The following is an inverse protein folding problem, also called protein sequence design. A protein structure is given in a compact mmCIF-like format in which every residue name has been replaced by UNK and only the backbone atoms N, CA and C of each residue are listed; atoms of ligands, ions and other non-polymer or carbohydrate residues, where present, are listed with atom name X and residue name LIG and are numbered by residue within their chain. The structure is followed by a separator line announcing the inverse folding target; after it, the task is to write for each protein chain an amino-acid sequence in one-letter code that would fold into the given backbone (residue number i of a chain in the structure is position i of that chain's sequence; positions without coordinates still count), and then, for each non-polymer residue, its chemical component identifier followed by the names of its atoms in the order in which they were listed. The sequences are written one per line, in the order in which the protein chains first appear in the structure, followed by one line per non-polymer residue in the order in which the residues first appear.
data_IF_249187378224
#
_entry.id   IF_249187378224
#
_cell.length_a   1.000
_cell.length_b   1.000
_cell.length_c   1.000
_cell.angle_alpha   90.00
_cell.angle_beta   90.00
_cell.angle_gamma   90.00
#
_symmetry.space_group_name_H-M   'P 1'
#
loop_
_entity.id
_entity.type
_entity.pdbx_description
1 polymer ?
#
# COMPACT_ATOMS: atom_id res chain seq x y z
N UNK A 1 31.31 7.80 -7.80
CA UNK A 1 31.22 8.54 -6.83
C UNK A 1 30.45 9.32 -6.78
N UNK A 2 28.61 8.40 -6.45
CA UNK A 2 27.24 8.78 -6.41
C UNK A 2 27.28 8.36 -4.83
N UNK A 3 27.01 9.05 -3.78
CA UNK A 3 26.94 9.08 -2.80
C UNK A 3 24.80 8.42 -2.78
N UNK A 4 25.23 7.35 -2.12
CA UNK A 4 23.96 7.14 -1.53
C UNK A 4 22.97 8.14 -0.35
N UNK A 5 22.04 8.62 -1.17
CA UNK A 5 20.67 9.17 -0.30
C UNK A 5 20.37 7.84 0.65
N UNK A 6 21.11 7.90 1.57
CA UNK A 6 20.30 7.04 2.48
C UNK A 6 20.15 8.39 3.38
N UNK A 7 18.62 8.73 3.43
CA UNK A 7 17.86 9.48 4.15
C UNK A 7 17.16 8.68 5.00
N UNK A 8 17.76 8.64 6.18
CA UNK A 8 16.70 8.42 7.39
C UNK A 8 15.48 8.43 7.74
N UNK A 9 14.82 8.33 7.70
CA UNK A 9 13.45 8.45 7.71
C UNK A 9 12.59 7.40 7.00
N UNK A 10 12.69 6.08 7.03
CA UNK A 10 11.85 5.15 6.32
C UNK A 10 10.49 5.00 7.53
N UNK A 11 9.55 5.77 7.05
CA UNK A 11 8.62 4.83 7.74
C UNK A 11 8.18 3.92 6.83
N UNK A 12 8.24 2.70 7.23
CA UNK A 12 8.03 1.07 6.79
C UNK A 12 6.58 1.33 6.47
N UNK A 13 6.14 2.22 5.81
CA UNK A 13 4.83 1.99 5.16
C UNK A 13 4.56 0.74 4.65
N UNK A 14 3.89 -0.29 5.27
CA UNK A 14 3.41 -1.58 5.00
C UNK A 14 2.12 -1.52 3.57
N UNK A 15 2.23 -0.32 3.27
CA UNK A 15 0.90 0.02 2.50
C UNK A 15 1.20 1.53 1.42
N UNK A 16 2.12 2.09 1.10
CA UNK A 16 2.51 3.00 0.39
C UNK A 16 3.97 2.51 -0.17
N UNK A 17 4.04 1.57 -0.92
CA UNK A 17 4.77 1.56 -2.19
C UNK A 17 4.20 2.23 -3.25
N UNK A 18 4.00 3.83 -3.30
CA UNK A 18 4.03 4.78 -3.89
C UNK A 18 5.57 4.87 -4.73
N UNK A 19 5.96 4.12 -5.33
CA UNK A 19 7.27 4.45 -6.15
C UNK A 19 7.00 5.33 -6.79
N UNK A 20 7.04 6.62 -6.24
CA UNK A 20 7.15 8.01 -7.23
C UNK A 20 8.19 7.84 -8.18
N UNK A 21 7.58 8.29 -9.30
CA UNK A 21 8.05 8.40 -10.68
C UNK A 21 9.36 9.20 -10.53
N UNK A 22 10.29 8.28 -12.05
CA UNK A 22 11.85 8.36 -12.00
C UNK A 22 11.44 8.11 -13.72
N UNK A 23 10.80 9.51 -13.86
CA UNK A 23 11.43 10.35 -15.30
C UNK A 23 10.64 10.61 -16.57
N UNK A 24 9.12 11.26 -16.62
CA UNK A 24 8.29 11.17 -17.68
C UNK A 24 8.28 12.65 -16.93
N UNK A 25 8.16 13.94 -18.14
CA UNK A 25 7.34 15.41 -17.06
C UNK A 25 5.97 15.01 -17.49
N UNK A 26 5.34 15.16 -15.90
CA UNK A 26 4.00 15.32 -15.71
C UNK A 26 3.39 16.30 -16.21
N UNK A 27 2.40 16.44 -17.67
CA UNK A 27 1.30 17.39 -17.86
C UNK A 27 0.60 17.44 -16.56
N UNK A 28 0.74 18.40 -15.69
CA UNK A 28 -0.42 18.58 -14.76
C UNK A 28 -1.59 18.99 -15.49
N UNK A 29 -2.28 17.91 -15.53
CA UNK A 29 -3.89 18.11 -16.12
C UNK A 29 -4.77 18.48 -14.74
N UNK A 30 -5.38 19.75 -14.75
CA UNK A 30 -6.22 20.37 -13.91
C UNK A 30 -7.15 20.18 -14.03
N UNK A 31 -7.46 18.55 -15.05
CA UNK A 31 -9.24 18.18 -15.40
C UNK A 31 -9.78 17.18 -14.57
N UNK A 32 -10.72 16.98 -13.98
CA UNK A 32 -11.88 16.08 -13.67
C UNK A 32 -11.61 14.77 -14.54
N UNK A 33 -11.57 14.01 -13.75
CA UNK A 33 -11.41 12.42 -14.69
C UNK A 33 -13.02 12.12 -14.67
N UNK A 34 -13.53 12.23 -16.27
CA UNK A 34 -14.75 11.47 -16.76
C UNK A 34 -14.55 9.92 -16.26
N UNK A 35 -13.66 9.19 -16.11
CA UNK A 35 -13.63 7.65 -16.15
C UNK A 35 -12.35 7.12 -16.27
N UNK A 36 -12.11 6.17 -15.71
CA UNK A 36 -11.13 5.26 -15.39
C UNK A 36 -11.43 3.82 -15.81
N UNK A 37 -10.95 3.55 -17.21
CA UNK A 37 -11.14 2.41 -18.15
C UNK A 37 -10.33 1.60 -17.86
N UNK A 38 -10.43 -0.07 -17.39
CA UNK A 38 -9.92 -1.05 -17.48
C UNK A 38 -9.68 -2.17 -18.13
N UNK A 39 -8.60 -2.83 -18.80
CA UNK A 39 -8.54 -3.22 -19.88
C UNK A 39 -7.43 -4.10 -19.26
N UNK A 40 -7.86 -5.61 -19.30
CA UNK A 40 -7.10 -6.84 -19.39
C UNK A 40 -5.65 -7.20 -20.09
N UNK A 41 -4.49 -7.08 -19.84
CA UNK A 41 -3.35 -7.19 -21.00
C UNK A 41 -3.26 -8.87 -20.68
N UNK A 42 -2.87 -9.92 -19.87
CA UNK A 42 -2.89 -10.82 -19.50
C UNK A 42 -3.68 -11.65 -18.12
N UNK A 43 -3.86 -12.92 -18.39
CA UNK A 43 -4.60 -13.65 -17.18
C UNK A 43 -3.58 -14.52 -17.14
N UNK A 44 -3.07 -15.03 -15.96
CA UNK A 44 -2.10 -16.34 -15.75
C UNK A 44 -2.69 -17.10 -14.68
N UNK A 45 -3.24 -18.55 -14.94
CA UNK A 45 -3.83 -19.78 -14.25
C UNK A 45 -3.17 -20.76 -13.30
N UNK A 46 -3.06 -20.03 -12.53
CA UNK A 46 -2.26 -21.46 -11.24
C UNK A 46 -2.94 -22.55 -11.02
N UNK A 47 -4.12 -22.82 -11.61
CA UNK A 47 -5.14 -24.09 -11.59
C UNK A 47 -5.89 -23.99 -9.86
N UNK A 48 -5.35 -23.62 -8.96
CA UNK A 48 -6.39 -23.66 -7.63
C UNK A 48 -6.39 -22.42 -7.17
N UNK A 49 -7.15 -22.32 -5.99
CA UNK A 49 -8.17 -21.11 -5.40
C UNK A 49 -6.59 -20.35 -5.15
N UNK A 50 -6.35 -19.04 -5.01
CA UNK A 50 -5.64 -18.05 -4.34
C UNK A 50 -5.67 -17.45 -3.58
N UNK A 51 -5.55 -17.61 -2.41
CA UNK A 51 -6.01 -16.20 -1.41
C UNK A 51 -5.34 -15.63 -0.78
N UNK A 52 -3.98 -15.29 -1.51
CA UNK A 52 -2.72 -14.66 -0.76
C UNK A 52 -2.76 -13.38 -1.82
N UNK A 53 -2.07 -12.49 -1.35
CA UNK A 53 -1.44 -11.08 -2.56
C UNK A 53 -0.06 -11.72 -3.28
N UNK A 54 -0.52 -11.14 -4.22
CA UNK A 54 0.80 -11.47 -5.28
C UNK A 54 1.78 -10.12 -4.71
N UNK A 55 3.03 -10.35 -4.87
CA UNK A 55 4.19 -9.22 -4.72
C UNK A 55 5.36 -8.98 -6.08
N UNK A 56 5.87 -8.00 -5.61
CA UNK A 56 6.62 -7.35 -6.98
C UNK A 56 7.81 -6.89 -6.48
N UNK A 57 8.91 -7.34 -6.97
CA UNK A 57 10.15 -6.59 -6.49
C UNK A 57 11.06 -6.87 -8.60
N UNK A 58 11.94 -6.63 -8.33
CA UNK A 58 13.17 -6.54 -9.62
C UNK A 58 14.24 -7.42 -8.96
N UNK A 59 13.55 -8.89 -9.37
CA UNK A 59 13.89 -10.07 -9.07
C UNK A 59 15.15 -10.60 -10.08
N UNK A 60 15.20 -10.10 -10.98
CA UNK A 60 16.38 -9.93 -12.22
C UNK A 60 17.74 -9.32 -12.14
N UNK A 61 17.56 -8.06 -11.63
CA UNK A 61 17.92 -6.58 -11.51
C UNK A 61 18.14 -5.73 -12.98
N UNK A 62 17.24 -6.27 -13.83
CA UNK A 62 16.67 -5.46 -15.16
C UNK A 62 15.82 -4.44 -14.93
N UNK A 63 15.36 -3.72 -14.04
CA UNK A 63 14.66 -2.99 -13.73
C UNK A 63 13.16 -3.28 -14.32
N UNK A 64 12.83 -3.97 -14.81
CA UNK A 64 11.31 -4.64 -14.89
C UNK A 64 11.24 -5.13 -13.36
N UNK A 65 10.49 -5.08 -13.14
CA UNK A 65 9.21 -5.77 -11.80
C UNK A 65 8.78 -6.65 -12.29
N UNK A 66 9.34 -8.19 -11.36
CA UNK A 66 8.49 -9.51 -11.72
C UNK A 66 7.27 -9.46 -11.07
N UNK A 67 6.13 -10.17 -10.91
CA UNK A 67 5.22 -10.42 -9.78
C UNK A 67 5.41 -11.90 -9.36
N UNK A 68 5.28 -12.10 -8.01
CA UNK A 68 5.39 -13.28 -7.57
C UNK A 68 3.86 -13.61 -6.52
N UNK A 69 3.52 -15.06 -6.90
CA UNK A 69 2.37 -15.18 -6.51
C UNK A 69 2.17 -16.76 -6.43
N UNK A 70 1.49 -16.65 -4.97
CA UNK A 70 1.26 -18.09 -4.05
C UNK A 70 0.27 -18.56 -3.83
N UNK A 71 -0.14 -19.45 -4.92
CA UNK A 71 -1.52 -20.53 -4.74
C UNK A 71 -1.09 -21.56 -3.51
N UNK A 72 -1.62 -21.00 -2.45
CA UNK A 72 -1.97 -21.56 -0.92
C UNK A 72 -2.37 -23.19 -1.03
N UNK A 73 -3.49 -23.57 -2.25
CA UNK A 73 -3.88 -25.02 -2.12
C UNK A 73 -2.98 -25.61 -3.06
N UNK A 74 -2.87 -25.24 -3.94
CA UNK A 74 -1.52 -26.08 -4.85
C UNK A 74 -0.19 -25.77 -4.69
N UNK A 75 0.23 -25.28 -3.69
CA UNK A 75 1.26 -25.09 -2.61
C UNK A 75 2.69 -24.63 -3.40
N UNK A 76 2.06 -24.04 -4.81
CA UNK A 76 3.21 -23.59 -5.83
C UNK A 76 3.33 -21.98 -5.62
N UNK A 77 4.61 -21.78 -5.49
CA UNK A 77 4.87 -20.33 -5.97
C UNK A 77 5.56 -20.40 -7.26
N UNK A 78 4.64 -19.50 -7.79
CA UNK A 78 4.84 -19.03 -9.30
C UNK A 78 6.09 -17.26 -9.40
N UNK A 79 6.63 -16.78 -9.97
CA UNK A 79 7.49 -15.79 -10.45
C UNK A 79 7.02 -15.77 -12.11
N UNK A 80 6.53 -14.64 -12.37
CA UNK A 80 5.77 -14.18 -13.72
C UNK A 80 6.96 -12.60 -14.10
N UNK A 81 7.14 -12.79 -15.48
CA UNK A 81 7.85 -11.34 -16.04
C UNK A 81 6.37 -10.50 -16.32
N UNK A 82 6.35 -9.49 -15.82
CA UNK A 82 5.25 -8.33 -16.75
C UNK A 82 4.69 -8.70 -17.63
N UNK A 83 5.08 -8.93 -18.59
CA UNK A 83 4.39 -10.00 -19.79
C UNK A 83 3.50 -11.36 -19.68
N UNK A 84 3.25 -11.93 -18.24
CA UNK A 84 2.77 -12.69 -17.44
C UNK A 84 3.24 -14.08 -17.53
N UNK A 85 4.64 -14.06 -18.52
CA UNK A 85 5.47 -15.28 -18.83
C UNK A 85 6.22 -15.93 -17.26
N UNK A 86 5.93 -17.51 -17.43
CA UNK A 86 6.56 -18.05 -16.18
C UNK A 86 7.93 -17.97 -16.27
N UNK A 87 8.50 -17.38 -15.62
CA UNK A 87 10.01 -17.97 -15.17
C UNK A 87 10.37 -18.72 -14.34
N UNK A 88 9.98 -18.98 -13.26
CA UNK A 88 10.28 -20.17 -12.34
C UNK A 88 8.90 -20.39 -11.61
N UNK A 89 8.94 -21.82 -10.85
CA UNK A 89 7.91 -21.97 -10.23
C UNK A 89 8.45 -23.06 -8.81
N UNK A 90 8.05 -22.93 -7.86
CA UNK A 90 8.54 -23.79 -6.59
C UNK A 90 7.19 -24.61 -6.12
N UNK A 91 6.78 -25.93 -5.61
CA UNK A 91 6.12 -26.30 -5.29
C UNK A 91 6.63 -26.80 -4.06
N UNK A 92 5.93 -26.30 -2.96
CA UNK A 92 6.49 -26.88 -1.29
C UNK A 92 5.43 -28.64 -0.99
N UNK A 93 5.70 -28.74 -0.01
CA UNK A 93 5.32 -30.43 0.32
C UNK A 93 4.08 -29.95 1.52
N UNK A 94 3.72 -28.66 1.46
CA UNK A 94 2.77 -28.35 2.57
C UNK A 94 2.08 -26.99 1.91
N UNK A 95 0.92 -26.65 2.65
CA UNK A 95 -0.11 -25.19 2.08
C UNK A 95 0.77 -23.92 2.40
N UNK A 96 0.79 -22.97 1.82
CA UNK A 96 1.53 -22.01 2.01
C UNK A 96 0.23 -21.21 2.55
N UNK A 97 0.79 -20.43 3.76
CA UNK A 97 -0.24 -19.27 4.80
C UNK A 97 0.28 -18.01 4.66
N UNK A 98 0.86 -17.93 3.91
CA UNK A 98 0.95 -16.20 3.74
C UNK A 98 1.23 -15.88 2.09
N UNK A 99 1.14 -14.23 2.07
CA UNK A 99 1.67 -13.82 1.01
C UNK A 99 2.75 -13.54 0.67
N UNK A 100 3.60 -13.57 -0.30
CA UNK A 100 4.79 -13.62 -0.82
C UNK A 100 5.75 -11.83 0.00
N UNK A 101 6.98 -12.66 0.01
CA UNK A 101 7.26 -10.71 0.24
C UNK A 101 8.63 -11.03 -0.41
N UNK A 102 8.97 -9.99 -1.54
CA UNK A 102 10.24 -9.62 -2.56
C UNK A 102 10.87 -8.68 -1.49
N UNK A 103 12.30 -9.04 -1.14
CA UNK A 103 13.30 -7.85 -0.87
C UNK A 103 14.49 -8.62 -0.99
N UNK A 104 15.63 -7.77 -1.13
CA UNK A 104 17.02 -8.12 -1.11
C UNK A 104 17.41 -8.38 0.72
N UNK A 105 17.12 -9.53 0.94
CA UNK A 105 17.33 -9.36 2.65
C UNK A 105 18.87 -10.19 2.86
N UNK A 106 19.76 -11.03 1.75
CA UNK A 106 20.98 -11.02 1.63
C UNK A 106 22.21 -9.52 1.80
N UNK A 107 21.44 -9.15 1.34
CA UNK A 107 22.42 -7.90 0.44
C UNK A 107 22.90 -7.98 -0.39
N UNK A 108 23.24 -8.86 -1.35
CA UNK A 108 23.97 -8.99 -2.14
C UNK A 108 23.64 -8.41 -3.74
N UNK A 109 22.46 -7.76 -3.60
CA UNK A 109 21.55 -6.88 -4.73
C UNK A 109 21.01 -7.41 -5.06
N UNK A 110 20.48 -8.34 -5.35
CA UNK A 110 19.16 -9.56 -5.75
C UNK A 110 17.56 -9.44 -4.75
N UNK A 111 16.86 -9.09 -4.88
CA UNK A 111 15.92 -9.38 -4.33
C UNK A 111 15.66 -11.18 -4.54
N UNK A 112 15.56 -11.20 -2.67
CA UNK A 112 14.71 -12.46 -2.65
C UNK A 112 12.85 -12.75 -2.32
N UNK A 113 12.25 -14.03 -2.52
CA UNK A 113 11.07 -14.26 -2.10
C UNK A 113 11.13 -15.36 -0.64
N UNK A 114 10.17 -14.08 0.29
CA UNK A 114 10.13 -15.20 1.24
C UNK A 114 8.13 -15.85 1.46
N UNK A 115 8.34 -16.59 1.92
CA UNK A 115 7.01 -17.17 2.31
C UNK A 115 6.70 -17.80 3.43
N UNK A 116 5.96 -17.84 4.04
CA UNK A 116 5.13 -18.92 5.06
C UNK A 116 4.76 -20.11 4.72
N UNK A 117 4.91 -21.29 5.15
CA UNK A 117 4.33 -22.70 4.66
C UNK A 117 3.90 -23.41 6.18
N UNK A 118 4.54 -24.88 6.62
CA UNK A 118 4.50 -24.92 7.94
C UNK A 118 6.44 -24.48 8.67
N UNK A 119 6.99 -23.70 7.46
CA UNK A 119 8.03 -23.16 8.13
C UNK A 119 8.41 -22.04 7.64
N UNK A 120 9.42 -21.06 7.90
CA UNK A 120 9.50 -19.95 7.01
C UNK A 120 10.44 -20.32 6.24
N UNK A 121 10.04 -19.92 4.72
CA UNK A 121 11.23 -20.42 3.49
C UNK A 121 11.98 -18.62 2.79
N UNK A 122 13.01 -19.04 2.24
CA UNK A 122 13.86 -17.71 1.70
C UNK A 122 14.02 -18.42 0.41
N UNK A 123 13.97 -18.24 -0.54
CA UNK A 123 14.51 -18.41 -2.23
C UNK A 123 15.04 -17.07 -2.97
N UNK A 124 16.12 -17.71 -3.34
CA UNK A 124 16.88 -16.89 -4.69
C UNK A 124 15.82 -16.11 -5.48
N UNK A 125 16.24 -14.92 -5.83
CA UNK A 125 15.65 -15.17 -7.24
C UNK A 125 15.56 -15.63 -8.45
N UNK A 126 15.95 -16.99 -8.32
CA UNK A 126 16.06 -17.82 -9.42
C UNK A 126 15.13 -19.48 -8.89
N UNK A 127 14.67 -19.31 -7.90
CA UNK A 127 14.10 -19.90 -6.96
C UNK A 127 14.52 -20.95 -6.38
N UNK A 128 15.79 -21.25 -5.81
CA UNK A 128 16.66 -21.85 -5.37
C UNK A 128 16.45 -21.60 -3.78
N UNK A 129 16.19 -22.55 -3.18
CA UNK A 129 16.00 -22.52 -1.43
C UNK A 129 17.38 -21.65 -0.59
N UNK A 130 17.17 -21.00 0.15
CA UNK A 130 18.39 -20.23 0.48
C UNK A 130 18.30 -20.71 1.77
N UNK A 131 17.31 -21.03 2.47
CA UNK A 131 17.23 -21.30 4.37
C UNK A 131 16.12 -21.53 4.27
N UNK A 132 15.80 -22.51 5.33
CA UNK A 132 14.38 -22.90 6.04
C UNK A 132 14.41 -23.00 7.32
N UNK A 133 13.44 -22.06 8.16
CA UNK A 133 13.54 -21.66 9.37
C UNK A 133 12.15 -22.46 9.81
N UNK A 134 12.41 -23.54 10.28
CA UNK A 134 11.52 -24.66 11.13
C UNK A 134 11.11 -23.92 12.75
N UNK A 135 10.13 -23.07 13.07
CA UNK A 135 9.95 -22.69 14.28
C UNK A 135 8.66 -23.57 15.08
N UNK A 136 8.67 -23.12 16.32
CA UNK A 136 7.59 -24.31 17.52
C UNK A 136 6.27 -23.17 17.09
N UNK A 137 5.24 -23.58 16.70
CA UNK A 137 3.76 -22.97 16.82
C UNK A 137 3.43 -23.74 15.82
N UNK A 138 1.93 -23.20 15.61
CA UNK A 138 1.12 -23.03 14.09
C UNK A 138 1.17 -21.40 13.26
N UNK A 139 1.89 -21.61 11.90
CA UNK A 139 2.12 -20.40 11.61
C UNK A 139 0.21 -20.56 10.93
N UNK A 140 0.18 -19.90 10.77
CA UNK A 140 -1.20 -19.13 10.28
C UNK A 140 -1.67 -17.52 9.25
N UNK A 141 -1.41 -17.79 8.53
CA UNK A 141 -1.71 -16.29 7.82
C UNK A 141 -1.00 -15.38 8.39
N UNK A 142 0.31 -15.09 7.79
CA UNK A 142 1.64 -14.22 8.71
C UNK A 142 2.72 -13.88 7.38
N UNK A 143 2.76 -12.98 7.40
CA UNK A 143 3.55 -12.30 6.46
C UNK A 143 4.81 -11.98 7.39
N UNK A 144 6.37 -11.84 6.69
CA UNK A 144 7.46 -11.21 7.22
C UNK A 144 7.06 -9.70 7.11
N UNK A 145 7.39 -9.02 8.46
CA UNK A 145 7.82 -8.14 8.13
C UNK A 145 9.63 -7.63 8.01
N UNK A 146 10.24 -6.81 7.25
CA UNK A 146 11.74 -7.27 6.96
C UNK A 146 11.76 -5.45 6.78
N UNK A 147 12.79 -4.98 7.74
CA UNK A 147 13.84 -3.81 7.98
C UNK A 147 14.90 -4.11 9.03
N UNK A 148 15.90 -3.25 8.70
CA UNK A 148 17.17 -2.88 9.89
C UNK A 148 16.39 -2.13 10.93
N UNK A 149 15.88 -2.83 11.80
CA UNK A 149 15.50 -2.85 13.25
C UNK A 149 16.05 -1.60 14.02
N UNK A 150 17.66 -2.25 13.95
CA UNK A 150 18.44 -1.74 15.17
C UNK A 150 19.47 -0.92 14.90
N UNK A 151 19.27 -0.32 13.19
CA UNK A 151 20.32 0.54 12.52
C UNK A 151 21.56 0.13 12.46
N UNK A 152 21.61 -0.91 12.05
CA UNK A 152 23.26 -1.94 11.86
C UNK A 152 23.29 -1.52 10.26
N UNK A 153 22.52 -0.97 9.73
CA UNK A 153 23.09 -1.14 8.00
C UNK A 153 22.42 -2.73 7.70
N UNK A 154 21.68 -3.66 7.96
CA UNK A 154 21.74 -5.02 7.64
C UNK A 154 20.50 -5.07 7.97
N UNK A 155 19.34 -6.08 7.23
CA UNK A 155 18.06 -6.09 7.24
C UNK A 155 17.37 -7.22 7.93
N UNK A 156 16.76 -7.43 9.18
CA UNK A 156 16.05 -8.14 9.90
C UNK A 156 15.28 -9.02 9.33
N UNK A 157 14.38 -9.78 9.55
CA UNK A 157 13.26 -10.94 9.14
C UNK A 157 12.27 -10.96 10.54
N UNK A 158 11.38 -10.20 10.85
CA UNK A 158 10.12 -10.38 11.99
C UNK A 158 9.12 -11.63 10.88
N UNK A 159 9.16 -12.87 12.00
CA UNK A 159 8.09 -13.75 11.33
C UNK A 159 7.23 -14.19 12.71
N UNK A 160 6.19 -14.73 12.56
CA UNK A 160 5.62 -15.09 13.71
C UNK A 160 4.63 -16.19 13.49
N UNK A 161 4.11 -17.44 14.47
CA UNK A 161 3.27 -18.09 14.67
C UNK A 161 1.94 -17.53 15.82
N UNK A 162 1.23 -18.31 15.87
CA UNK A 162 0.11 -17.62 16.50
C UNK A 162 0.75 -17.48 18.13
N UNK A 163 2.04 -18.03 18.51
CA UNK A 163 2.22 -17.45 20.21
C UNK A 163 3.86 -17.22 20.14
N UNK A 164 4.43 -17.01 19.37
CA UNK A 164 5.64 -16.71 19.49
C UNK A 164 5.92 -15.91 18.49
N UNK A 165 6.69 -14.97 18.59
CA UNK A 165 7.40 -14.27 17.02
C UNK A 165 9.11 -14.46 17.68
N UNK A 166 9.82 -14.02 16.15
CA UNK A 166 11.13 -14.25 16.11
C UNK A 166 11.41 -12.99 15.15
N UNK A 167 12.82 -12.71 15.66
CA UNK A 167 13.95 -12.11 14.68
C UNK A 167 14.43 -13.09 14.26
N UNK A 168 15.11 -12.81 12.80
CA UNK A 168 16.04 -13.84 12.25
C UNK A 168 17.43 -12.64 11.49
N UNK A 169 18.52 -12.85 11.07
CA UNK A 169 19.20 -12.23 10.75
C UNK A 169 18.73 -12.63 8.96
N UNK A 170 19.67 -12.09 8.09
CA UNK A 170 19.30 -12.16 6.54
C UNK A 170 20.07 -13.52 6.23
N UNK A 171 19.93 -14.09 6.82
CA UNK A 171 20.67 -15.69 6.58
C UNK A 171 19.69 -16.84 7.36
N UNK A 172 18.57 -16.46 7.94
CA UNK A 172 17.61 -17.04 8.82
C UNK A 172 18.13 -17.68 10.21
N UNK A 173 19.04 -16.66 10.31
CA UNK A 173 19.53 -17.00 11.99
C UNK A 173 18.88 -16.56 13.09
N UNK A 174 18.14 -17.20 14.15
CA UNK A 174 17.24 -16.33 14.84
C UNK A 174 18.47 -15.59 16.07
N UNK A 175 18.07 -13.84 15.84
CA UNK A 175 18.60 -13.21 16.62
C UNK A 175 17.92 -13.32 17.95
N UNK A 176 16.81 -13.18 17.77
CA UNK A 176 15.89 -13.02 19.39
C UNK A 176 14.29 -13.67 18.99
N UNK A 177 13.50 -14.18 20.56
CA UNK A 177 12.63 -14.65 20.10
C UNK A 177 11.49 -13.69 21.12
N UNK A 178 10.28 -13.82 21.26
CA UNK A 178 9.68 -13.25 21.94
C UNK A 178 7.80 -14.04 22.27
N UNK A 179 7.58 -14.47 23.03
CA UNK A 179 6.68 -15.25 23.46
C UNK A 179 5.25 -14.25 23.96
N UNK A 180 4.35 -14.39 22.74
CA UNK A 180 2.97 -13.80 23.15
C UNK A 180 2.27 -13.88 24.47
N UNK A 181 1.06 -13.49 24.89
CA UNK A 181 -0.10 -13.54 25.75
C UNK A 181 -1.45 -14.10 25.25
N UNK A 182 -1.24 -14.23 23.51
CA UNK A 182 -2.81 -14.44 23.18
C UNK A 182 -2.18 -14.95 21.30
N UNK A 183 -2.89 -15.20 20.52
CA UNK A 183 -3.04 -15.86 19.55
C UNK A 183 -3.10 -13.93 18.53
N UNK A 184 -1.66 -14.23 17.55
CA UNK A 184 -1.20 -13.17 16.83
C UNK A 184 -2.09 -13.45 15.57
N UNK A 185 -2.89 -11.93 15.13
CA UNK A 185 -3.67 -11.85 14.03
C UNK A 185 -2.99 -11.38 12.81
N UNK A 186 -2.71 -11.13 11.74
CA UNK A 186 -2.32 -10.32 10.69
C UNK A 186 -0.73 -10.37 10.80
N UNK A 187 -0.19 -9.00 10.03
CA UNK A 187 1.24 -8.68 10.27
C UNK A 187 1.67 -7.90 11.09
N UNK A 188 3.20 -8.45 11.86
CA UNK A 188 3.64 -7.42 12.34
C UNK A 188 4.02 -5.92 11.76
N UNK A 189 4.05 -4.95 12.11
CA UNK A 189 4.52 -3.75 12.10
C UNK A 189 5.70 -2.93 12.53
N UNK A 190 6.67 -2.47 11.97
CA UNK A 190 7.91 -1.95 12.21
C UNK A 190 7.59 -0.60 12.18
N UNK A 191 7.87 -0.04 13.01
CA UNK A 191 8.28 1.48 12.67
C UNK A 191 8.83 2.02 14.29
N UNK A 192 9.95 3.50 13.54
CA UNK A 192 10.40 3.84 14.51
C UNK A 192 9.26 4.75 15.51
N UNK A 193 8.86 4.21 16.50
CA UNK A 193 7.73 4.81 16.87
C UNK A 193 8.02 6.31 18.36
N UNK A 194 9.21 6.70 18.71
CA UNK A 194 10.04 7.36 19.73
C UNK A 194 11.10 7.94 19.16
N UNK A 195 11.41 7.86 17.77
CA UNK A 195 12.72 8.65 16.80
C UNK A 195 14.53 8.40 17.69
N UNK A 196 14.03 7.27 17.63
CA UNK A 196 15.41 7.14 18.00
C UNK A 196 16.31 6.26 16.81
N UNK A 197 15.45 5.83 15.54
CA UNK A 197 16.03 5.65 14.62
C UNK A 197 16.41 3.72 14.99
N UNK A 198 15.81 3.48 15.97
CA UNK A 198 15.35 1.74 16.03
C UNK A 198 14.20 1.91 16.06
N UNK A 199 13.75 0.33 15.23
CA UNK A 199 12.44 0.25 14.70
C UNK A 199 11.57 -0.50 16.40
N UNK A 200 10.85 0.16 16.82
CA UNK A 200 9.95 -1.06 17.25
C UNK A 200 9.07 -2.40 16.42
N UNK A 201 8.61 -3.05 17.16
CA UNK A 201 8.07 -3.98 16.92
C UNK A 201 6.08 -3.97 17.33
N UNK A 202 5.40 -3.88 16.61
CA UNK A 202 3.72 -3.99 16.95
C UNK A 202 3.51 -4.90 16.66
N UNK A 203 2.59 -5.75 17.20
CA UNK A 203 2.02 -6.73 17.07
C UNK A 203 0.12 -6.67 17.84
N UNK A 204 -0.47 -7.39 17.18
CA UNK A 204 -1.96 -7.45 17.30
C UNK A 204 -2.25 -8.81 17.71
N UNK A 205 -2.96 -9.12 18.69
CA UNK A 205 -3.36 -10.31 19.06
C UNK A 205 -5.22 -10.55 19.94
N UNK A 206 -5.63 -11.61 19.27
CA UNK A 206 -6.79 -12.15 19.64
C UNK A 206 -7.42 -12.28 20.89
N UNK A 207 -6.72 -11.81 21.98
CA UNK A 207 -7.05 -11.33 23.17
C UNK A 207 -6.60 -10.21 23.49
N UNK A 208 -7.11 -9.31 22.70
CA UNK A 208 -7.42 -7.88 22.74
C UNK A 208 -6.39 -6.70 22.66
N UNK A 209 -4.69 -7.39 22.95
CA UNK A 209 -3.60 -6.87 23.37
C UNK A 209 -3.13 -5.84 21.87
N UNK A 210 -2.76 -5.01 21.58
CA UNK A 210 -1.65 -4.61 20.70
C UNK A 210 -0.56 -4.55 22.06
N UNK A 211 0.66 -5.04 20.85
CA UNK A 211 1.96 -4.98 21.89
C UNK A 211 3.10 -4.50 21.11
N UNK A 212 3.71 -3.70 22.11
CA UNK A 212 5.12 -3.17 21.26
C UNK A 212 6.37 -3.81 22.13
N UNK A 213 7.40 -3.58 21.06
CA UNK A 213 8.66 -4.40 21.71
C UNK A 213 9.74 -3.35 20.69
N UNK A 214 11.15 -3.30 21.50
CA UNK A 214 11.83 -2.96 20.96
C UNK A 214 12.48 -3.90 19.87
N UNK A 215 13.70 -3.11 19.44
CA UNK A 215 14.50 -4.14 18.41
C UNK A 215 15.34 -5.11 18.70
N UNK A 216 15.45 -4.99 20.35
CA UNK A 216 16.21 -6.48 20.73
C UNK A 216 15.20 -7.46 21.61
N UNK A 217 13.97 -7.00 21.30
CA UNK A 217 12.86 -8.24 21.39
C UNK A 217 11.92 -7.96 22.89
N UNK A 218 12.30 -6.84 23.55
CA UNK A 218 12.02 -6.56 24.64
C UNK A 218 10.66 -5.38 25.27
N UNK A 219 9.64 -6.53 25.73
CA UNK A 219 8.91 -5.70 26.11
C UNK A 219 9.07 -3.83 25.99
N UNK A 220 8.35 -3.09 25.77
CA UNK A 220 8.13 -1.67 25.56
C UNK A 220 6.37 -1.61 26.39
N UNK A 221 5.33 -1.53 26.05
CA UNK A 221 3.90 -1.15 26.55
C UNK A 221 3.27 -2.34 26.11
N UNK A 222 2.06 -2.43 26.51
CA UNK A 222 0.21 -2.57 26.16
C UNK A 222 -0.67 -1.76 26.17
N UNK A 223 -1.16 -1.87 24.99
CA UNK A 223 -2.55 -1.74 25.24
C UNK A 223 -3.42 -2.95 24.95
N UNK A 224 -4.64 -2.59 26.18
CA UNK A 224 -6.47 -3.96 25.68
C UNK A 224 -7.26 -2.84 25.42
N UNK A 225 -7.48 -3.20 24.51
CA UNK A 225 -8.98 -2.83 23.40
C UNK A 225 -10.01 -3.01 24.19
N UNK A 226 -9.72 -4.89 24.91
CA UNK A 226 -10.94 -5.26 25.53
C UNK A 226 -12.06 -6.17 24.63
N UNK A 227 -11.16 -5.92 22.90
CA UNK A 227 -12.54 -6.02 21.53
C UNK A 227 -11.39 -7.10 20.82
N UNK A 228 -11.62 -8.10 20.28
CA UNK A 228 -11.20 -9.20 19.48
C UNK A 228 -10.50 -8.29 17.99
N UNK A 229 -9.23 -7.66 17.89
CA UNK A 229 -8.46 -7.27 17.00
C UNK A 229 -8.71 -8.25 15.37
N UNK A 230 -8.78 -7.64 14.69
CA UNK A 230 -9.77 -8.19 13.39
C UNK A 230 -8.56 -7.81 12.08
N UNK A 231 -8.06 -6.22 12.39
CA UNK A 231 -7.05 -6.40 11.11
C UNK A 231 -5.62 -6.09 11.32
N UNK A 232 -4.80 -5.98 10.64
CA UNK A 232 -3.51 -5.53 10.96
C UNK A 232 -3.64 -4.16 11.74
N UNK A 233 -2.06 -3.51 12.39
CA UNK A 233 -2.00 -2.36 13.18
C UNK A 233 -1.06 -1.89 12.09
N UNK A 234 -1.47 -0.50 11.86
CA UNK A 234 -0.52 0.62 10.87
C UNK A 234 -0.23 1.96 11.77
N UNK A 235 0.86 2.72 11.66
CA UNK A 235 1.24 3.77 12.21
C UNK A 235 1.58 4.97 11.09
N UNK A 236 1.31 6.05 11.74
CA UNK A 236 1.64 7.36 10.77
C UNK A 236 1.74 8.64 11.68
N UNK A 237 2.38 9.40 11.23
CA UNK A 237 2.58 11.04 11.86
C UNK A 237 0.70 11.44 11.23
N UNK A 238 0.10 11.26 11.50
CA UNK A 238 -1.80 11.87 11.15
C UNK A 238 -2.02 13.75 10.90
N UNK A 239 -1.15 14.41 12.14
CA UNK A 239 -1.35 15.56 12.29
C UNK A 239 -0.28 16.30 11.88
N UNK A 240 0.57 15.47 11.24
CA UNK A 240 2.22 15.86 10.50
C UNK A 240 2.69 17.07 11.76
N UNK A 241 2.52 16.59 12.66
CA UNK A 241 3.60 17.24 13.87
C UNK A 241 4.36 16.54 14.39
N UNK A 242 5.30 15.46 13.97
CA UNK A 242 6.29 14.81 14.00
C UNK A 242 6.21 13.61 15.16
N UNK A 243 5.08 13.17 15.06
CA UNK A 243 4.33 12.36 16.36
C UNK A 243 3.71 11.43 15.47
N UNK A 244 4.15 9.66 16.01
CA UNK A 244 3.52 9.09 15.25
C UNK A 244 2.04 8.59 16.11
N UNK A 245 1.14 8.32 15.53
CA UNK A 245 -0.25 7.69 15.89
C UNK A 245 -0.08 6.17 15.28
N UNK A 246 -0.21 5.22 16.50
CA UNK A 246 -0.85 3.59 15.99
C UNK A 246 -2.20 3.78 15.87
N UNK A 247 -2.97 3.03 14.76
CA UNK A 247 -4.27 2.60 14.09
C UNK A 247 -4.33 1.43 14.43
N UNK A 248 -5.50 0.56 14.67
CA UNK A 248 -6.00 -0.90 14.40
C UNK A 248 -7.76 -0.68 14.76
N UNK A 249 -8.53 -1.98 13.67
CA UNK A 249 -9.62 -1.78 13.80
C UNK A 249 -9.70 -3.50 14.89
N UNK A 250 -10.55 -3.36 16.00
CA UNK A 250 -11.29 -4.44 17.01
C UNK A 250 -12.90 -4.78 16.88
N UNK A 251 -13.16 -5.50 16.30
CA UNK A 251 -14.59 -5.76 16.40
C UNK A 251 -15.61 -4.65 15.75
N UNK A 252 -16.28 -3.60 16.17
CA UNK A 252 -16.83 -2.35 15.79
C UNK A 252 -16.44 -1.23 16.45
N UNK A 253 -14.97 -1.28 16.83
CA UNK A 253 -14.14 -0.27 17.12
C UNK A 253 -12.99 0.04 16.34
N UNK A 254 -12.88 1.31 15.57
CA UNK A 254 -11.37 1.57 15.14
C UNK A 254 -10.30 2.33 16.56
N UNK A 255 -9.35 2.22 16.82
CA UNK A 255 -8.42 2.90 17.75
C UNK A 255 -7.76 4.20 17.29
N UNK A 256 -7.29 5.02 17.27
CA UNK A 256 -5.81 5.23 17.77
C UNK A 256 -5.14 5.60 19.14
N UNK A 257 -3.80 4.85 19.41
CA UNK A 257 -3.30 5.14 20.13
C UNK A 257 -1.93 6.09 19.52
N UNK A 258 -1.58 6.78 20.70
CA UNK A 258 0.07 7.54 20.42
C UNK A 258 1.09 6.35 20.92
N UNK A 259 2.28 7.14 20.08
CA UNK A 259 3.71 6.23 20.32
C UNK A 259 4.04 5.76 21.66
N UNK A 260 3.30 5.76 22.87
CA UNK A 260 3.22 5.62 23.95
C UNK A 260 2.36 4.44 24.74
N UNK A 261 1.45 3.52 23.51
CA UNK A 261 0.58 3.08 23.61
C UNK A 261 -0.55 3.61 24.56
N UNK A 262 -0.91 5.13 24.69
CA UNK A 262 -2.44 6.08 25.19
C UNK A 262 -3.23 6.22 24.10
N UNK A 263 -4.46 5.51 24.42
CA UNK A 263 -5.39 5.98 23.47
C UNK A 263 -5.52 7.48 23.20
N UNK A 264 -6.03 8.40 21.79
CA UNK A 264 -6.28 9.49 22.12
C UNK A 264 -7.66 9.52 21.84
N UNK A 265 -8.01 8.53 20.82
CA UNK A 265 -9.60 8.82 20.04
C UNK A 265 -9.99 7.26 19.81
N UNK A 266 -11.20 7.13 19.49
CA UNK A 266 -11.59 6.31 19.01
C UNK A 266 -13.08 6.15 18.00
N UNK A 267 -13.42 5.53 17.30
CA UNK A 267 -14.94 5.55 16.13
C UNK A 267 -15.44 4.38 16.16
N UNK A 268 -16.37 3.92 16.43
CA UNK A 268 -17.45 2.99 16.81
C UNK A 268 -18.76 2.90 15.94
N UNK A 269 -18.35 1.34 14.75
CA UNK A 269 -19.42 1.76 13.57
C UNK A 269 -20.86 1.98 14.57
N UNK A 270 -21.79 2.67 14.28
CA UNK A 270 -23.01 2.41 14.87
C UNK A 270 -23.80 1.50 14.55
N UNK A 271 -23.74 0.82 13.54
CA UNK A 271 -24.47 -1.04 13.20
C UNK A 271 -23.59 -1.37 12.52
N UNK A 272 -23.29 -2.68 12.97
CA UNK A 272 -22.38 -3.48 12.51
C UNK A 272 -22.28 -4.90 12.99
N UNK A 273 -22.83 -5.91 11.99
CA UNK A 273 -23.27 -7.09 12.13
C UNK A 273 -21.74 -7.73 12.60
N UNK A 274 -20.88 -7.59 12.12
CA UNK A 274 -19.65 -8.32 11.63
C UNK A 274 -18.28 -8.08 12.13
N UNK A 275 -18.33 -6.59 12.12
CA UNK A 275 -16.80 -5.50 12.49
C UNK A 275 -16.76 -5.04 11.26
N UNK A 276 -15.62 -4.25 11.99
CA UNK A 276 -14.01 -4.18 10.52
C UNK A 276 -13.47 -4.77 9.92
N UNK A 277 -13.62 -5.18 8.90
CA UNK A 277 -12.56 -5.81 8.14
C UNK A 277 -11.73 -6.23 8.56
N UNK A 278 -10.70 -7.29 8.18
CA UNK A 278 -9.26 -7.99 8.31
C UNK A 278 -8.56 -6.85 7.74
N UNK A 279 -8.86 -6.33 6.75
CA UNK A 279 -8.01 -5.38 5.39
C UNK A 279 -6.83 -4.71 6.81
N UNK A 280 -5.89 -3.60 6.48
CA UNK A 280 -5.36 -3.04 6.52
C UNK A 280 -5.83 -1.29 6.37
N UNK A 281 -5.51 -0.58 7.64
CA UNK A 281 -6.42 0.89 7.08
C UNK A 281 -5.25 1.29 5.72
N UNK A 282 -5.91 2.41 4.82
CA UNK A 282 -4.95 3.29 4.47
C UNK A 282 -5.17 4.51 4.55
N UNK A 283 -3.95 5.32 4.88
CA UNK A 283 -4.09 6.48 5.46
C UNK A 283 -3.34 7.29 4.06
N UNK A 284 -3.67 8.82 3.75
CA UNK A 284 -3.27 9.74 2.84
C UNK A 284 -4.06 11.25 2.82
N UNK A 285 -3.40 11.98 2.77
CA UNK A 285 -4.32 13.05 2.52
C UNK A 285 -4.93 13.57 1.37
N UNK A 286 -6.55 13.17 1.76
CA UNK A 286 -7.34 13.08 1.28
C UNK A 286 -7.85 14.17 0.59
N UNK A 287 -7.85 15.45 1.24
CA UNK A 287 -8.25 16.68 1.81
C UNK A 287 -7.53 17.86 1.15
N UNK A 288 -6.37 17.50 0.91
CA UNK A 288 -4.88 18.42 0.44
C UNK A 288 -5.26 19.22 1.47
N UNK A 289 -5.21 19.08 2.96
CA UNK A 289 -4.93 19.41 3.96
C UNK A 289 -3.77 19.65 5.03
N UNK A 290 -2.62 18.96 4.59
CA UNK A 290 -1.81 18.82 4.70
C UNK A 290 -1.57 17.60 6.18
N UNK A 291 -2.79 16.93 6.63
CA UNK A 291 -3.07 16.14 7.25
C UNK A 291 -3.19 15.14 6.70
N UNK A 292 -3.84 13.42 7.48
CA UNK A 292 -3.87 12.56 7.25
C UNK A 292 -5.39 11.88 6.85
N UNK A 293 -6.29 11.84 6.66
CA UNK A 293 -7.22 11.01 6.52
C UNK A 293 -6.86 9.61 6.44
N UNK A 294 -7.99 8.90 7.32
CA UNK A 294 -7.66 7.23 7.20
C UNK A 294 -9.30 6.77 6.68
N UNK A 295 -8.80 5.43 5.65
CA UNK A 295 -9.91 5.18 5.33
C UNK A 295 -10.11 3.66 5.67
N UNK A 296 -11.22 2.56 5.95
CA UNK A 296 -11.17 1.48 6.39
C UNK A 296 -12.52 1.10 6.11
N UNK A 297 -12.28 -0.47 6.09
CA UNK A 297 -13.66 -1.41 5.53
C UNK A 297 -14.16 -1.99 6.57
N UNK A 298 -15.47 -2.10 6.48
CA UNK A 298 -16.40 -3.12 7.43
C UNK A 298 -16.88 -4.40 6.46
N UNK A 299 -17.04 -5.69 7.15
CA UNK A 299 -17.54 -6.67 6.76
C UNK A 299 -19.38 -6.80 6.33
N UNK A 300 -19.95 -5.34 6.42
CA UNK A 300 -21.00 -5.14 6.31
C UNK A 300 -21.25 -4.58 4.53
N UNK A 301 -20.00 -4.12 4.25
CA UNK A 301 -19.97 -3.47 2.57
C UNK A 301 -19.83 -1.76 2.67
N UNK A 302 -19.42 -1.07 3.99
CA UNK A 302 -19.33 0.28 4.35
C UNK A 302 -17.73 0.62 4.12
N UNK A 303 -17.15 1.63 3.44
CA UNK A 303 -16.12 2.53 3.09
C UNK A 303 -16.50 3.64 4.18
N UNK A 304 -15.33 3.81 5.20
CA UNK A 304 -15.26 5.03 6.09
C UNK A 304 -13.98 6.12 5.63
N UNK A 305 -14.37 6.95 5.94
CA UNK A 305 -13.03 7.92 5.69
C UNK A 305 -13.28 8.62 7.09
N UNK A 306 -12.23 8.82 7.75
CA UNK A 306 -12.18 9.48 9.17
C UNK A 306 -11.01 10.40 9.13
N UNK A 307 -10.92 11.68 9.48
CA UNK A 307 -10.14 12.81 9.86
C UNK A 307 -9.24 12.17 10.88
N UNK A 308 -8.11 12.53 11.15
CA UNK A 308 -6.80 12.71 11.96
C UNK A 308 -6.89 12.41 13.26
N UNK A 309 -8.69 13.35 13.81
CA UNK A 309 -9.13 13.46 14.51
C UNK A 309 -10.05 12.40 15.19
N UNK A 310 -10.58 11.91 14.02
CA UNK A 310 -11.26 10.50 14.64
C UNK A 310 -12.54 10.61 14.32
N UNK A 311 -13.38 11.96 13.88
CA UNK A 311 -14.17 12.46 13.71
C UNK A 311 -14.51 11.83 11.94
N UNK A 312 -15.75 11.20 11.49
CA UNK A 312 -16.26 10.78 10.26
C UNK A 312 -16.36 12.18 9.06
N UNK A 313 -15.49 11.61 7.98
CA UNK A 313 -15.87 12.61 6.47
C UNK A 313 -17.21 12.21 5.94
N UNK A 314 -16.72 10.96 5.60
CA UNK A 314 -17.82 10.45 4.86
C UNK A 314 -18.17 8.61 4.54
N UNK A 315 -19.04 8.34 3.96
CA UNK A 315 -19.15 6.70 4.13
C UNK A 315 -19.26 6.78 2.83
N UNK A 316 -19.37 5.45 2.15
CA UNK A 316 -19.57 5.03 1.10
C UNK A 316 -20.42 3.21 1.25
N UNK A 317 -21.55 3.32 0.50
CA UNK A 317 -22.09 1.81 0.70
C UNK A 317 -21.32 1.35 -0.85
N UNK A 318 -20.33 0.23 -0.38
CA UNK A 318 -20.19 -0.80 -1.65
C UNK A 318 -21.01 -2.34 -2.38
N UNK A 319 -21.39 -2.25 -1.11
CA UNK A 319 -23.14 -2.87 -1.79
C UNK A 319 -22.67 -4.80 -1.42
N UNK A 320 -21.41 -4.76 -0.80
CA UNK A 320 -20.99 -6.10 -0.63
C UNK A 320 -19.50 -6.26 0.12
N UNK A 321 -19.19 -7.04 1.17
CA UNK A 321 -18.01 -7.18 1.76
C UNK A 321 -16.76 -6.69 1.89
N UNK A 322 -16.19 -5.55 2.32
CA UNK A 322 -14.89 -5.58 2.10
C UNK A 322 -13.93 -6.07 2.75
N UNK A 323 -12.99 -6.79 1.81
CA UNK A 323 -11.91 -7.68 2.51
C UNK A 323 -10.25 -7.30 2.12
N UNK A 324 -10.32 -6.10 0.95
CA UNK A 324 -9.21 -6.33 0.61
C UNK A 324 -9.03 -4.95 1.10
N UNK A 325 -7.71 -4.13 1.24
CA UNK A 325 -7.24 -2.58 1.53
C UNK A 325 -7.94 -1.79 0.37
N UNK A 326 -8.15 -0.73 0.71
CA UNK A 326 -8.35 0.53 -0.12
C UNK A 326 -6.95 0.72 -0.57
N UNK A 327 -6.93 1.27 -1.99
CA UNK A 327 -5.43 1.91 -2.79
C UNK A 327 -5.42 3.39 -2.74
N UNK A 328 -4.36 4.31 -2.38
CA UNK A 328 -4.81 5.65 -3.32
C UNK A 328 -3.85 5.65 -4.74
N UNK A 329 -4.34 6.85 -5.09
CA UNK A 329 -3.04 6.78 -6.32
C UNK A 329 -3.99 8.08 -7.31
N UNK A 330 -2.85 8.77 -7.31
CA UNK A 330 -3.53 10.42 -8.05
C UNK A 330 -3.23 10.13 -9.98
N UNK A 331 -4.04 9.92 -10.37
CA UNK A 331 -4.29 9.49 -11.57
C UNK A 331 -4.29 10.19 -13.02
N UNK A 332 -4.68 11.88 -12.22
CA UNK A 332 -4.41 12.21 -13.62
C UNK A 332 -3.66 14.20 -13.49
N UNK A 333 -2.58 13.19 -11.63
CA UNK A 333 -1.26 14.33 -11.54
C UNK A 333 -2.10 15.53 -11.24
N UNK A 334 -2.71 15.47 -10.21
CA UNK A 334 -3.77 17.03 -10.26
C UNK A 334 -3.37 17.50 -8.36
N UNK A 335 -2.47 16.29 -7.87
CA UNK A 335 -1.99 16.12 -6.68
C UNK A 335 -3.12 16.11 -5.51
N UNK A 336 -4.46 15.02 -6.06
CA UNK A 336 -5.41 14.96 -5.11
C UNK A 336 -5.23 13.36 -5.39
N UNK A 337 -5.41 12.35 -3.89
CA UNK A 337 -5.41 11.22 -4.48
C UNK A 337 -7.30 10.83 -5.18
N UNK A 338 -7.46 9.63 -5.39
CA UNK A 338 -7.87 9.11 -5.65
C UNK A 338 -8.31 7.32 -5.15
N UNK A 339 -9.20 6.86 -4.98
CA UNK A 339 -9.59 5.49 -4.44
C UNK A 339 -9.92 4.32 -5.35
N UNK A 340 -8.87 3.36 -5.22
CA UNK A 340 -9.42 1.92 -5.66
C UNK A 340 -9.88 0.81 -4.57
N UNK A 341 -10.60 0.50 -5.30
CA UNK A 341 -11.54 -0.62 -3.81
C UNK A 341 -11.44 -1.98 -4.62
N UNK A 342 -11.44 -3.09 -4.30
CA UNK A 342 -11.45 -4.31 -4.62
C UNK A 342 -12.32 -5.32 -3.89
N UNK A 343 -13.81 -5.79 -4.19
CA UNK A 343 -14.45 -6.94 -3.93
C UNK A 343 -14.88 -7.95 -5.33
N UNK A 344 -15.99 -8.26 -5.03
CA UNK A 344 -16.83 -8.67 -6.26
C UNK A 344 -16.60 -7.82 -7.51
N UNK A 345 -16.57 -6.63 -6.97
CA UNK A 345 -16.67 -5.23 -7.97
C UNK A 345 -15.03 -4.93 -7.75
N UNK A 346 -14.78 -3.65 -8.87
CA UNK A 346 -13.74 -2.99 -8.92
C UNK A 346 -14.36 -1.79 -8.76
N UNK A 347 -14.25 -0.43 -7.77
CA UNK A 347 -14.78 1.05 -7.28
C UNK A 347 -13.39 1.62 -7.51
N UNK A 348 -13.52 2.82 -8.28
CA UNK A 348 -12.62 4.17 -8.49
C UNK A 348 -13.73 5.33 -7.72
N UNK A 349 -12.82 5.76 -6.60
CA UNK A 349 -13.91 7.01 -6.43
C UNK A 349 -12.78 8.21 -6.43
N UNK A 350 -13.27 9.33 -6.28
CA UNK A 350 -13.02 10.29 -5.78
C UNK A 350 -12.30 10.73 -3.99
N UNK A 351 -11.50 11.07 -3.54
CA UNK A 351 -11.03 11.41 -2.13
C UNK A 351 -12.45 11.77 -1.90
N UNK A 352 -13.68 12.42 -1.91
CA UNK A 352 -14.34 12.72 -1.30
C UNK A 352 -15.61 12.05 -1.59
N UNK A 353 -15.14 10.33 -1.90
CA UNK A 353 -16.29 9.22 -1.89
C UNK A 353 -17.21 9.22 -2.88
N UNK A 354 -17.49 9.83 -3.72
CA UNK A 354 -18.12 10.31 -4.87
C UNK A 354 -17.50 9.37 -6.38
N UNK A 355 -18.64 8.47 -6.67
CA UNK A 355 -18.04 7.54 -7.58
C UNK A 355 -17.56 7.79 -8.91
N UNK A 356 -16.28 7.52 -9.16
CA UNK A 356 -15.74 8.06 -10.76
C UNK A 356 -15.94 6.60 -11.76
N UNK A 357 -16.12 5.37 -11.01
CA UNK A 357 -16.15 4.16 -12.48
C UNK A 357 -16.60 3.40 -11.45
N UNK A 358 -17.39 2.08 -11.97
CA UNK A 358 -17.26 0.41 -11.19
C UNK A 358 -17.69 -0.19 -12.49
N UNK A 359 -17.17 -1.29 -11.93
CA UNK A 359 -16.95 -2.53 -12.66
C UNK A 359 -17.17 -4.02 -12.49
N UNK A 360 -18.09 -4.77 -12.51
CA UNK A 360 -17.91 -6.24 -12.26
C UNK A 360 -17.19 -7.08 -12.47
N UNK A 361 -17.30 -7.75 -11.35
CA UNK A 361 -15.48 -8.73 -11.66
C UNK A 361 -16.03 -9.99 -10.84
N UNK A 362 -15.07 -10.83 -11.15
CA UNK A 362 -15.09 -12.12 -10.24
C UNK A 362 -14.42 -12.02 -9.10
N UNK A 363 -14.93 -12.40 -7.61
CA UNK A 363 -14.14 -12.57 -6.50
C UNK A 363 -13.10 -12.05 -6.45
N UNK A 364 -12.48 -10.91 -5.60
CA UNK A 364 -11.14 -10.24 -5.18
C UNK A 364 -10.42 -10.73 -4.08
N UNK A 365 -9.82 -11.59 -3.18
CA UNK A 365 -9.62 -12.10 -2.03
C UNK A 365 -8.43 -11.48 -1.50
N UNK A 366 -7.40 -10.88 -2.93
CA UNK A 366 -6.11 -10.53 -2.64
C UNK A 366 -6.14 -8.87 -2.34
N UNK A 367 -5.51 -7.88 -1.71
CA UNK A 367 -4.62 -7.09 -2.24
C UNK A 367 -4.19 -6.62 -3.33
N UNK A 368 -4.90 -5.34 -3.86
CA UNK A 368 -4.28 -5.09 -5.29
C UNK A 368 -3.54 -4.26 -5.31
N UNK A 369 -2.53 -4.32 -6.38
CA UNK A 369 -1.07 -4.01 -6.71
C UNK A 369 -0.85 -2.50 -7.59
N UNK A 370 -1.12 -1.81 -7.52
CA UNK A 370 -1.26 -0.05 -8.59
C UNK A 370 0.04 -0.12 -8.66
N UNK A 371 0.70 -0.50 -10.03
CA UNK A 371 2.16 0.07 -10.35
C UNK A 371 2.10 -0.18 -12.00
N UNK A 372 3.40 0.74 -12.67
CA UNK A 372 3.59 0.90 -13.87
C UNK A 372 4.56 -0.21 -14.25
N UNK A 373 4.30 -1.48 -14.50
CA UNK A 373 4.73 -2.82 -14.66
C UNK A 373 5.84 -2.81 -16.10
N UNK A 374 5.29 -1.98 -17.38
CA UNK A 374 5.60 -2.41 -18.52
C UNK A 374 6.45 -0.57 -18.66
N UNK A 375 6.51 0.00 -17.30
CA UNK A 375 7.26 1.43 -17.72
C UNK A 375 6.71 2.24 -18.58
N UNK A 376 5.57 2.44 -18.96
CA UNK A 376 4.70 2.66 -20.19
C UNK A 376 4.29 4.31 -20.19
N UNK A 377 4.32 4.78 -18.74
CA UNK A 377 3.95 5.71 -17.69
C UNK A 377 2.08 5.70 -17.10
N UNK A 378 2.05 4.61 -17.93
CA UNK A 378 0.13 4.69 -17.14
C UNK A 378 0.78 3.09 -15.54
N UNK A 379 -0.64 3.45 -15.00
CA UNK A 379 -0.91 2.82 -13.54
C UNK A 379 -1.37 1.34 -13.99
N UNK A 380 -0.87 -0.14 -13.82
CA UNK A 380 -1.96 -0.94 -13.93
C UNK A 380 -2.03 -0.90 -12.64
N UNK A 381 -2.73 -2.88 -12.73
CA UNK A 381 -3.55 -3.35 -11.71
C UNK A 381 -3.26 -4.36 -11.32
N UNK A 382 -2.29 -5.09 -10.81
CA UNK A 382 -2.69 -6.47 -10.07
C UNK A 382 -3.44 -6.92 -8.84
N UNK A 383 -4.22 -8.13 -9.11
CA UNK A 383 -4.88 -8.59 -8.28
C UNK A 383 -5.18 -10.38 -8.70
N UNK A 384 -5.04 -10.95 -7.44
CA UNK A 384 -6.04 -12.24 -7.28
C UNK A 384 -7.12 -12.42 -7.74
N UNK A 385 -8.03 -13.30 -8.19
CA UNK A 385 -9.24 -13.14 -8.34
C UNK A 385 -9.93 -14.70 -8.91
N UNK A 386 -10.85 -15.24 -8.04
CA UNK A 386 -11.50 -15.94 -8.46
C UNK A 386 -11.84 -16.49 -9.32
N UNK A 387 -11.58 -17.83 -9.72
CA UNK A 387 -11.54 -18.86 -8.85
C UNK A 387 -9.71 -18.87 -8.79
N UNK A 388 -9.23 -18.87 -9.92
CA UNK A 388 -7.63 -19.18 -9.65
C UNK A 388 -6.67 -18.69 -10.64
N UNK A 389 -6.99 -17.21 -10.63
CA UNK A 389 -6.30 -16.15 -11.69
C UNK A 389 -5.54 -15.20 -11.17
N UNK A 390 -4.55 -14.81 -11.69
CA UNK A 390 -3.71 -13.74 -11.83
C UNK A 390 -4.09 -12.45 -12.62
N UNK A 391 -4.15 -11.63 -12.54
CA UNK A 391 -5.18 -10.74 -13.56
C UNK A 391 -3.75 -9.34 -14.21
N UNK A 392 -3.10 -9.28 -14.58
CA UNK A 392 -2.64 -7.98 -14.87
C UNK A 392 -3.57 -7.07 -15.52
N UNK A 393 -4.07 -5.76 -15.53
CA UNK A 393 -5.17 -4.99 -16.69
C UNK A 393 -3.93 -3.22 -16.37
N UNK A 394 -4.51 -2.46 -17.86
CA UNK A 394 -3.87 -1.54 -17.72
C UNK A 394 -5.24 -0.89 -17.32
N UNK A 395 -4.57 0.27 -16.58
CA UNK A 395 -5.74 1.64 -16.54
C UNK A 395 -5.37 2.60 -17.35
N UNK A 396 -6.90 2.90 -18.15
CA UNK A 396 -6.85 4.55 -18.76
C UNK A 396 -7.42 5.30 -18.45
N UNK A 397 -7.55 6.28 -17.77
CA UNK A 397 -7.91 7.68 -17.60
C UNK A 397 -8.62 8.35 -18.88
N UNK A 398 -9.81 8.86 -18.41
CA UNK A 398 -10.21 9.73 -19.36
C UNK A 398 -10.93 10.93 -18.58
N UNK A 399 -10.35 12.52 -18.73
CA UNK A 399 -10.49 13.07 -18.88
C UNK A 399 -11.66 14.16 -19.43
N UNK A 400 -12.32 15.27 -18.40
CA UNK A 400 -13.23 15.62 -19.11
C UNK A 400 -12.64 17.23 -20.01
N UNK A 401 -12.58 16.99 -21.40
CA UNK A 401 -12.48 17.89 -22.47
C UNK A 401 -13.19 19.23 -21.56
N UNK A 402 -12.77 20.64 -21.47
CA UNK A 402 -13.90 22.09 -21.75
C UNK A 402 -14.43 22.35 -22.87
N UNK A 403 -15.80 22.09 -23.11
CA UNK A 403 -16.30 23.03 -24.35
C UNK A 403 -15.24 23.85 -24.52
N UNK A 404 -15.25 24.11 -26.36
CA UNK A 404 -14.95 25.19 -26.43
C UNK A 404 -15.45 26.18 -26.12
N UNK A 405 -15.00 27.05 -25.14
CA UNK A 405 -15.54 28.54 -25.01
C UNK A 405 -15.66 29.65 -26.67
N UNK A 406 -17.46 29.15 -26.61
CA UNK A 406 -17.91 30.24 -28.06
C UNK A 406 -16.77 31.36 -28.45
N UNK A 407 -16.35 31.34 -28.83
CA UNK A 407 -15.03 32.67 -29.21
C UNK A 407 -16.04 33.92 -29.18
N UNK A 408 -15.68 34.78 -28.97
CA UNK A 408 -16.49 36.10 -28.83
C UNK A 408 -17.17 36.58 -30.06
N UNK A 409 -18.44 36.63 -30.28
CA UNK A 409 -19.04 37.38 -31.45
C UNK A 409 -17.81 38.12 -31.76
N UNK A 410 -17.50 38.53 -33.30
CA UNK A 410 -16.53 40.29 -33.60
C UNK A 410 -17.37 41.06 -32.60
N UNK A 411 -16.73 41.81 -31.85
CA UNK A 411 -17.39 43.34 -31.60
C UNK A 411 -17.79 44.09 -33.00
N UNK A 412 -19.26 44.93 -32.84
CA UNK A 412 -19.22 45.56 -34.13
C UNK A 412 -18.03 46.33 -34.17
N UNK A 413 -17.22 46.59 -35.58
CA UNK A 413 -15.96 47.28 -35.76
C UNK A 413 -16.29 48.94 -35.66
N UNK A 414 -15.80 49.63 -34.73
CA UNK A 414 -15.63 51.09 -34.53
C UNK A 414 -15.73 51.92 -35.71
N UNK A 415 -16.91 52.90 -35.63
CA UNK A 415 -17.47 53.45 -36.51
C UNK A 415 -15.69 54.41 -36.62
N UNK A 416 -15.46 55.48 -37.53
CA UNK A 416 -13.85 56.13 -37.38
C UNK A 416 -14.60 57.74 -36.55
N UNK A 417 -13.38 57.56 -35.61
CA UNK A 417 -13.57 58.87 -34.91
C UNK A 417 -12.11 59.68 -35.52
N UNK A 418 -11.92 61.09 -35.64
CA UNK A 418 -11.00 61.78 -36.81
C UNK A 418 -9.68 61.68 -35.69
N UNK A 419 -8.86 61.77 -36.74
CA UNK A 419 -7.56 61.89 -36.59
C UNK A 419 -6.45 63.04 -35.77
N UNK A 420 -6.19 62.95 -34.70
CA UNK A 420 -5.14 63.75 -34.00
C UNK A 420 -3.66 63.10 -34.02
N UNK A 421 -2.74 63.51 -34.43
CA UNK A 421 -1.45 63.27 -34.44
C UNK A 421 -1.01 63.57 -33.30
N UNK A 422 -0.12 62.87 -32.24
CA UNK A 422 1.01 63.21 -31.58
C UNK A 422 2.00 62.49 -31.08
N UNK A 423 3.01 62.81 -31.87
CA UNK A 423 4.69 61.50 -31.72
C UNK A 423 5.17 61.45 -30.21
N UNK A 424 5.44 60.11 -29.72
CA UNK A 424 6.27 60.11 -28.95
C UNK A 424 7.09 58.65 -28.74
N UNK A 425 8.11 58.71 -28.84
CA UNK A 425 9.34 57.48 -28.90
C UNK A 425 9.46 56.77 -27.48
N UNK A 426 9.55 55.70 -27.52
CA UNK A 426 9.67 55.04 -26.16
C UNK A 426 10.23 53.25 -26.18
N UNK A 427 11.21 52.83 -26.52
CA UNK A 427 12.47 51.79 -26.23
C UNK A 427 11.37 50.67 -26.09
N UNK A 428 12.20 49.44 -27.05
CA UNK A 428 12.02 48.29 -26.11
C UNK A 428 13.24 47.97 -25.30
N UNK A 429 12.61 47.18 -24.59
CA UNK A 429 13.89 46.30 -23.53
C UNK A 429 13.77 44.81 -23.74
N UNK A 430 14.09 43.60 -24.80
CA UNK A 430 14.43 42.59 -23.92
C UNK A 430 15.97 42.28 -23.26
N UNK A 431 15.48 41.32 -22.44
CA UNK A 431 16.74 40.91 -21.62
C UNK A 431 15.99 39.40 -21.20
N UNK A 432 16.94 38.73 -22.11
CA UNK A 432 16.80 36.98 -21.90
C UNK A 432 17.76 37.11 -21.13
N UNK A 433 18.06 35.60 -20.02
CA UNK A 433 19.55 35.08 -19.93
C UNK A 433 19.41 34.80 -18.25
N UNK A 434 19.76 34.35 -17.94
CA UNK A 434 20.55 32.46 -17.62
C UNK A 434 20.57 31.78 -16.80
N UNK A 435 20.80 30.63 -17.18
CA UNK A 435 20.98 29.01 -16.77
C UNK A 435 22.06 29.09 -15.90
N UNK A 436 22.72 28.24 -14.78
CA UNK A 436 23.75 27.83 -14.20
C UNK A 436 23.37 27.26 -12.70
N UNK A 437 23.61 26.37 -12.65
CA UNK A 437 24.31 24.84 -12.15
C UNK A 437 23.73 23.87 -11.54
#
# INVERSE_FOLDING_TARGET
MMHKLRNSTLLVFISLLVLGQLGAPLMVSGYEISDITVTTKWTFDTGTQIETSPAIGDLLGDSHYEIVVADNYNKTIYCLDYQGNLLWNVTLPKIIESSPVVRDINEDGNNEVLIAATDFLCYSNLGVLLWNVSISGEIFRTEAAVADINNDGHDEVIVHTQKFVFCLDGQGHQLWNYTTTGSLQGTALLVDLNNDNHLEVLLGNENTNVTCLNDAGSYVWHYYSRKYISGSIQAADLGNDGKIEVLFGAQDTFFCLNATGFQQWNYTIPSTTWGFSKSTPTIGDLTNNGKFEILIGDLDGYLYCIEENGSLLWHYDLGNLLITQPRLYDFNADGTFEIVITNDRLHFLYANGTTISDYSMSPIYSDPILFDFDLNGKVDLVFNSYPHSTILTDLTVEENTPSPTPSPSPSPSPSPSPSTSDTGIGAAVVIASLISS
#
